data_IF_725121899732
#
_entry.id   IF_725121899732
#
_cell.length_a   1.000
_cell.length_b   1.000
_cell.length_c   1.000
_cell.angle_alpha   90.00
_cell.angle_beta   90.00
_cell.angle_gamma   90.00
#
_symmetry.space_group_name_H-M   'P 1'
#
loop_
_entity.id
_entity.type
_entity.pdbx_description
1 polymer ?
#
# COMPACT_ATOMS: atom_id res chain seq x y z
N UNK A 1 -25.21 -12.13 16.17
CA UNK A 1 -23.78 -12.81 15.89
C UNK A 1 -22.85 -12.49 14.84
N UNK A 2 -22.10 -11.28 14.72
CA UNK A 2 -20.65 -10.98 13.94
C UNK A 2 -19.73 -12.14 14.03
N UNK A 3 -19.68 -12.79 12.84
CA UNK A 3 -19.11 -14.71 12.33
C UNK A 3 -17.77 -13.42 11.83
N UNK A 4 -16.59 -13.80 12.73
CA UNK A 4 -15.19 -12.90 12.67
C UNK A 4 -15.05 -13.70 11.06
N UNK A 5 -15.07 -13.37 9.95
CA UNK A 5 -14.58 -13.97 8.71
C UNK A 5 -12.48 -14.40 9.08
N UNK A 6 -12.22 -15.55 9.40
CA UNK A 6 -11.29 -16.37 9.77
C UNK A 6 -10.91 -15.86 8.67
N UNK A 7 -9.45 -14.98 9.11
CA UNK A 7 -8.35 -15.10 7.55
C UNK A 7 -7.81 -15.92 7.85
N UNK A 8 -7.63 -17.23 6.70
CA UNK A 8 -7.67 -18.28 6.31
C UNK A 8 -5.79 -18.41 6.20
N UNK A 9 -5.03 -19.13 7.15
CA UNK A 9 -3.53 -19.18 7.36
C UNK A 9 -3.15 -19.40 6.14
N UNK A 10 -2.70 -18.05 5.17
CA UNK A 10 -1.60 -17.78 4.87
C UNK A 10 -0.94 -18.99 3.76
N UNK A 11 -1.47 -18.87 2.79
CA UNK A 11 -0.60 -19.21 1.13
C UNK A 11 0.36 -18.54 1.24
N UNK A 12 1.49 -18.67 0.34
CA UNK A 12 2.61 -17.64 0.21
C UNK A 12 2.02 -17.10 -1.07
N UNK A 13 1.35 -17.87 -2.06
CA UNK A 13 1.05 -17.56 -3.36
C UNK A 13 -0.55 -16.55 -2.87
N UNK A 14 -1.44 -16.63 -1.87
CA UNK A 14 -2.91 -15.91 -1.89
C UNK A 14 -2.45 -14.35 -0.87
N UNK A 15 -1.44 -14.33 -0.57
CA UNK A 15 -0.78 -13.37 -0.05
C UNK A 15 0.46 -12.20 0.01
N UNK A 16 0.90 -13.00 -1.30
CA UNK A 16 2.48 -12.24 -1.88
C UNK A 16 2.07 -11.00 -2.19
N UNK A 17 1.24 -10.81 -2.71
CA UNK A 17 1.01 -9.42 -2.85
C UNK A 17 0.43 -8.36 -2.60
N UNK A 18 -0.67 -8.84 -1.09
CA UNK A 18 -0.69 -7.73 -0.06
C UNK A 18 1.12 -7.57 0.60
N UNK A 19 1.76 -8.70 0.98
CA UNK A 19 3.08 -8.46 1.62
C UNK A 19 3.91 -7.33 0.93
N UNK A 20 3.77 -7.82 -0.48
CA UNK A 20 4.76 -6.99 -1.61
C UNK A 20 3.80 -5.30 -1.30
N UNK A 21 3.03 -5.51 -1.38
CA UNK A 21 1.93 -3.92 -1.31
C UNK A 21 2.79 -3.37 -0.14
N UNK A 22 2.09 -4.08 0.96
CA UNK A 22 3.14 -3.56 2.51
C UNK A 22 4.10 -2.88 2.77
N UNK A 23 5.21 -3.96 2.04
CA UNK A 23 6.84 -2.99 1.68
C UNK A 23 6.77 -1.80 0.73
N UNK A 24 5.92 -1.98 -0.15
CA UNK A 24 6.10 -0.82 -0.87
C UNK A 24 5.82 0.49 -0.29
N UNK A 25 4.54 0.18 0.38
CA UNK A 25 3.65 1.45 1.28
C UNK A 25 4.95 1.75 2.60
N UNK A 26 5.37 0.97 3.20
CA UNK A 26 6.74 1.25 4.12
C UNK A 26 8.05 1.82 3.72
N UNK A 27 8.32 1.55 2.65
CA UNK A 27 9.81 1.73 1.53
C UNK A 27 8.89 3.40 0.96
N UNK A 28 8.14 3.69 0.32
CA UNK A 28 8.09 4.78 -0.64
C UNK A 28 7.40 5.67 0.32
N UNK A 29 6.39 4.99 0.89
CA UNK A 29 5.05 6.36 1.53
C UNK A 29 5.70 6.66 3.13
N UNK A 30 6.01 5.63 3.93
CA UNK A 30 6.48 5.67 5.18
C UNK A 30 7.41 6.94 5.85
N UNK A 31 8.39 5.76 4.91
CA UNK A 31 10.29 5.97 5.38
C UNK A 31 10.32 7.74 4.50
N UNK A 32 9.73 8.16 4.12
CA UNK A 32 9.62 9.64 3.25
C UNK A 32 8.82 10.51 4.12
N UNK A 33 7.16 10.31 4.25
CA UNK A 33 6.82 10.84 5.07
C UNK A 33 7.31 11.26 6.61
N UNK A 34 8.07 10.25 7.60
CA UNK A 34 8.59 10.10 8.80
C UNK A 34 9.63 11.21 8.74
N UNK A 35 10.70 11.32 7.15
CA UNK A 35 11.91 12.06 7.00
C UNK A 35 11.32 13.49 6.57
N UNK A 36 10.17 13.73 6.38
CA UNK A 36 10.57 15.00 5.45
C UNK A 36 9.10 15.95 6.55
N UNK A 37 8.20 15.52 7.50
CA UNK A 37 7.07 15.91 8.29
C UNK A 37 7.32 15.12 9.23
N UNK A 38 6.70 15.89 10.74
CA UNK A 38 6.16 15.85 11.63
C UNK A 38 4.35 15.50 11.84
N UNK A 39 4.38 14.23 11.57
CA UNK A 39 2.86 14.44 11.18
C UNK A 39 1.91 14.39 13.08
N UNK A 40 1.84 15.29 13.18
CA UNK A 40 0.89 15.87 14.57
C UNK A 40 -0.49 15.45 14.88
N UNK A 41 -0.95 14.54 14.12
CA UNK A 41 -2.09 14.15 14.19
C UNK A 41 -2.19 12.72 13.21
N UNK A 42 -2.82 11.62 13.74
CA UNK A 42 -3.13 10.26 12.52
C UNK A 42 -4.16 10.75 11.48
N UNK A 43 -4.92 11.64 11.77
CA UNK A 43 -6.13 12.44 10.46
C UNK A 43 -5.13 12.81 8.97
N UNK A 44 -3.59 13.99 9.98
CA UNK A 44 -3.05 14.35 8.58
C UNK A 44 -2.44 12.84 8.13
N UNK A 45 -1.89 12.14 8.69
CA UNK A 45 -0.82 10.72 8.35
C UNK A 45 -2.15 9.78 7.37
N UNK A 46 -3.31 9.97 7.70
CA UNK A 46 -4.19 9.05 6.89
C UNK A 46 -4.80 10.19 5.36
N UNK A 47 -4.44 11.52 5.74
CA UNK A 47 -5.05 12.18 4.68
C UNK A 47 -3.65 11.87 3.54
N UNK A 48 -2.21 12.11 3.94
CA UNK A 48 -1.27 12.10 3.23
C UNK A 48 -1.34 10.46 2.63
N UNK A 49 -1.32 9.83 3.30
CA UNK A 49 -1.65 8.45 3.18
C UNK A 49 -2.85 8.05 1.90
N UNK A 50 -3.86 8.83 1.71
CA UNK A 50 -5.37 8.64 0.90
C UNK A 50 -4.38 9.19 -0.30
N UNK A 51 -3.82 10.16 -0.30
CA UNK A 51 -3.46 11.14 -1.84
C UNK A 51 -2.22 10.15 -2.08
N UNK A 52 -1.11 9.09 -1.54
CA UNK A 52 -0.40 8.64 -2.38
C UNK A 52 -0.85 7.53 -2.33
N UNK A 53 -2.19 6.55 -1.90
CA UNK A 53 -2.93 5.76 -2.14
C UNK A 53 -3.50 5.50 -3.91
N UNK A 54 -4.09 7.11 -4.23
CA UNK A 54 -4.37 7.78 -5.40
C UNK A 54 -3.19 7.81 -6.52
N UNK A 55 -1.91 7.86 -6.15
CA UNK A 55 -0.70 8.23 -7.12
C UNK A 55 -0.39 6.54 -7.33
N UNK A 56 -0.26 5.76 -6.03
CA UNK A 56 0.18 4.42 -6.24
C UNK A 56 -1.08 3.70 -7.34
N UNK A 57 -1.99 3.71 -7.38
CA UNK A 57 -3.10 3.01 -8.39
C UNK A 57 -2.85 3.55 -9.92
N UNK A 58 -3.18 5.63 -9.33
CA UNK A 58 -3.37 5.54 -11.06
C UNK A 58 -2.31 6.38 -11.86
N UNK A 59 -1.08 6.30 -10.81
CA UNK A 59 0.23 6.79 -11.44
C UNK A 59 1.33 6.56 -11.38
N UNK A 60 1.73 5.62 -10.55
CA UNK A 60 3.26 4.96 -10.65
C UNK A 60 3.31 3.84 -11.17
N UNK A 61 4.02 3.82 -12.38
CA UNK A 61 4.54 2.44 -12.74
C UNK A 61 5.01 1.59 -12.20
N UNK A 62 4.24 0.22 -12.70
CA UNK A 62 3.75 -1.00 -12.17
C UNK A 62 4.70 -1.51 -12.84
N UNK A 63 5.97 -2.17 -12.72
CA UNK A 63 6.92 -3.46 -13.65
C UNK A 63 6.58 -4.70 -13.26
N UNK A 64 5.32 -4.86 -13.14
CA UNK A 64 4.65 -6.02 -12.67
C UNK A 64 5.35 -7.21 -13.95
N UNK A 65 5.53 -8.49 -13.14
CA UNK A 65 6.02 -9.44 -14.26
C UNK A 65 4.79 -9.27 -15.56
N UNK A 66 4.15 -9.22 -15.88
CA UNK A 66 2.96 -9.47 -16.61
C UNK A 66 2.14 -8.30 -17.19
N UNK A 67 2.50 -6.68 -16.68
CA UNK A 67 2.48 -6.05 -17.51
C UNK A 67 3.85 -4.59 -17.81
N UNK A 68 3.87 -4.72 -18.76
CA UNK A 68 4.83 -3.93 -18.98
C UNK A 68 4.60 -2.36 -18.98
N UNK A 69 4.70 -1.85 -17.60
CA UNK A 69 4.65 -0.37 -17.21
C UNK A 69 3.35 -0.01 -17.45
N UNK A 70 2.12 -0.58 -17.84
CA UNK A 70 0.78 0.37 -17.43
C UNK A 70 0.29 0.09 -16.26
N UNK A 71 -0.14 1.42 -15.64
CA UNK A 71 -0.64 1.47 -14.80
C UNK A 71 -2.26 0.88 -14.30
N UNK A 72 -1.78 0.32 -13.12
CA UNK A 72 -3.56 -0.40 -12.63
C UNK A 72 -4.59 1.04 -12.96
N UNK A 73 -5.34 1.28 -13.79
CA UNK A 73 -6.77 2.05 -13.64
C UNK A 73 -7.66 1.03 -13.14
#
# INVERSE_FOLDING_TARGET
MYKPHAQKARSPQTNGIDERLHKTIKLEFFKIVFRKKINTSLVELQQDLDQYMIYYNCKRPHSSRHYDGRTSA
#
